data_IF_914587654069
#
_entry.id   IF_914587654069
#
_cell.length_a   1.000
_cell.length_b   1.000
_cell.length_c   1.000
_cell.angle_alpha   90.00
_cell.angle_beta   90.00
_cell.angle_gamma   90.00
#
_symmetry.space_group_name_H-M   'P 1'
#
loop_
_entity.id
_entity.type
_entity.pdbx_description
1 polymer ?
#
# COMPACT_ATOMS: atom_id res chain seq x y z
N UNK A 1 1.53 -7.21 18.60
CA UNK A 1 2.56 -6.66 17.74
C UNK A 1 2.93 -7.66 16.68
N UNK A 2 3.95 -8.40 17.32
CA UNK A 2 4.77 -9.57 16.38
C UNK A 2 3.74 -10.33 15.07
N UNK A 3 2.88 -10.63 15.57
CA UNK A 3 2.10 -12.05 14.65
C UNK A 3 1.63 -11.63 13.50
N UNK A 4 1.30 -9.94 13.19
CA UNK A 4 0.60 -9.12 11.88
C UNK A 4 1.98 -8.74 11.03
N UNK A 5 3.31 -9.10 11.63
CA UNK A 5 4.24 -8.73 10.76
C UNK A 5 5.05 -9.93 10.05
N UNK A 6 4.53 -10.84 10.39
CA UNK A 6 5.12 -12.01 9.65
C UNK A 6 4.48 -12.13 8.42
N UNK A 7 3.87 -11.45 7.94
CA UNK A 7 3.20 -12.09 6.33
C UNK A 7 4.87 -11.46 5.76
N UNK A 8 5.37 -10.77 5.77
CA UNK A 8 6.97 -10.30 5.04
C UNK A 8 8.11 -11.61 5.24
N UNK A 9 8.18 -11.95 6.69
CA UNK A 9 9.00 -12.56 6.76
C UNK A 9 8.74 -14.29 6.33
N UNK A 10 7.20 -14.38 5.79
CA UNK A 10 6.99 -15.81 4.93
C UNK A 10 7.10 -15.38 3.23
N UNK A 11 7.47 -14.14 2.87
CA UNK A 11 8.20 -13.97 1.52
C UNK A 11 9.44 -13.83 1.49
N UNK A 12 10.66 -14.22 2.89
CA UNK A 12 11.97 -13.79 2.94
C UNK A 12 12.67 -15.27 3.12
N UNK A 13 13.25 -16.05 2.29
CA UNK A 13 13.87 -17.42 2.19
C UNK A 13 14.96 -17.80 3.50
N UNK A 14 15.77 -16.81 3.74
CA UNK A 14 16.29 -16.69 5.14
C UNK A 14 15.79 -16.66 6.17
N UNK A 15 14.14 -16.69 6.54
CA UNK A 15 13.75 -16.60 7.72
C UNK A 15 12.13 -18.11 7.21
N UNK A 16 12.45 -18.87 6.38
CA UNK A 16 12.03 -19.85 6.08
C UNK A 16 10.47 -19.74 5.09
N UNK A 17 10.78 -18.78 4.48
CA UNK A 17 10.05 -18.32 3.97
C UNK A 17 10.31 -18.82 2.20
N UNK A 18 9.56 -18.87 1.15
CA UNK A 18 10.14 -19.16 -0.18
C UNK A 18 10.15 -17.67 -0.79
N UNK A 19 11.03 -17.42 -2.27
CA UNK A 19 11.31 -16.51 -3.06
C UNK A 19 9.92 -17.00 -3.92
N UNK A 20 9.32 -15.70 -4.33
CA UNK A 20 8.25 -15.32 -4.89
C UNK A 20 8.61 -14.38 -6.19
N UNK A 21 8.40 -15.20 -7.32
CA UNK A 21 8.77 -14.22 -8.69
C UNK A 21 7.63 -14.59 -9.36
N UNK A 22 6.96 -12.93 -9.38
CA UNK A 22 5.60 -12.59 -10.48
C UNK A 22 6.84 -12.35 -12.11
N UNK A 23 6.02 -13.00 -13.02
CA UNK A 23 6.24 -12.87 -14.01
C UNK A 23 5.10 -12.58 -15.11
N UNK A 24 4.65 -10.96 -15.63
CA UNK A 24 3.84 -10.46 -16.45
C UNK A 24 4.06 -10.85 -17.75
N UNK A 25 3.42 -11.67 -18.37
CA UNK A 25 2.97 -11.58 -19.79
C UNK A 25 2.05 -10.41 -20.55
N UNK A 26 2.77 -10.01 -21.99
CA UNK A 26 1.42 -9.46 -22.57
C UNK A 26 1.54 -9.95 -24.26
N UNK A 27 0.36 -11.29 -24.00
CA UNK A 27 0.62 -12.42 -24.91
C UNK A 27 -0.30 -12.32 -25.98
N UNK A 28 0.19 -12.55 -27.35
CA UNK A 28 -0.86 -12.22 -28.35
C UNK A 28 -1.11 -13.94 -28.86
N UNK A 29 -1.94 -14.33 -28.92
CA UNK A 29 -2.63 -15.40 -29.03
C UNK A 29 -3.23 -15.60 -30.30
N UNK A 30 -3.15 -14.30 -31.57
CA UNK A 30 -4.07 -14.30 -32.63
C UNK A 30 -3.01 -13.34 -33.28
N UNK A 31 -1.73 -13.14 -32.87
CA UNK A 31 -0.76 -11.65 -33.32
C UNK A 31 -1.30 -10.30 -33.22
N UNK A 32 -1.06 -9.36 -33.53
CA UNK A 32 -1.95 -8.23 -33.35
C UNK A 32 -3.06 -8.33 -33.21
N UNK A 33 -3.39 -9.55 -34.28
CA UNK A 33 -4.86 -10.16 -34.87
C UNK A 33 -5.86 -10.14 -34.14
N UNK A 34 -7.02 -9.25 -33.23
CA UNK A 34 -7.97 -9.54 -32.44
C UNK A 34 -7.15 -9.11 -30.87
N UNK A 35 -6.17 -8.20 -30.99
CA UNK A 35 -5.96 -7.47 -29.57
C UNK A 35 -6.65 -6.24 -29.75
N UNK A 36 -8.12 -5.93 -28.76
CA UNK A 36 -8.80 -4.96 -28.74
C UNK A 36 -8.38 -3.69 -27.95
N UNK A 37 -7.19 -3.95 -26.99
CA UNK A 37 -6.48 -3.00 -26.35
C UNK A 37 -5.46 -2.30 -26.81
N UNK A 38 -5.95 -1.14 -26.35
CA UNK A 38 -4.52 -0.63 -26.12
C UNK A 38 -3.55 -0.07 -25.49
N UNK A 39 -3.34 -1.26 -24.27
CA UNK A 39 -1.85 -1.28 -23.81
C UNK A 39 -0.95 -1.25 -24.06
N UNK A 40 -0.82 -2.17 -25.74
CA UNK A 40 0.94 -1.93 -26.28
C UNK A 40 1.41 -0.05 -26.85
N UNK A 41 0.14 0.16 -26.60
CA UNK A 41 0.74 1.99 -27.30
C UNK A 41 0.32 2.56 -26.10
N UNK A 42 0.05 2.33 -24.70
CA UNK A 42 -0.21 2.69 -23.46
C UNK A 42 1.51 2.48 -22.67
N UNK A 43 1.86 0.93 -22.74
CA UNK A 43 3.01 0.53 -22.49
C UNK A 43 3.98 1.50 -22.94
N UNK A 44 4.42 1.46 -24.37
CA UNK A 44 4.97 2.39 -25.38
C UNK A 44 5.62 3.58 -24.84
N UNK A 45 4.17 4.37 -24.27
CA UNK A 45 4.22 5.75 -24.10
C UNK A 45 4.44 5.40 -22.80
N UNK A 46 4.66 4.95 -22.12
CA UNK A 46 5.77 4.83 -20.77
C UNK A 46 7.21 4.10 -21.22
N UNK A 47 7.64 4.34 -21.50
CA UNK A 47 9.03 3.95 -22.26
C UNK A 47 9.11 2.55 -22.31
N UNK A 48 8.31 1.55 -21.74
CA UNK A 48 8.66 0.07 -21.78
C UNK A 48 8.78 -0.43 -23.24
N UNK A 49 10.10 -1.23 -22.99
CA UNK A 49 9.79 -2.44 -24.79
C UNK A 49 9.31 -2.96 -25.51
N UNK A 50 7.99 -2.25 -25.42
CA UNK A 50 6.54 -2.96 -26.14
C UNK A 50 6.62 -2.42 -27.40
N UNK A 51 6.22 -2.82 -28.72
CA UNK A 51 5.55 -2.39 -29.75
C UNK A 51 4.27 -1.52 -29.60
N UNK A 52 4.18 -0.27 -30.37
CA UNK A 52 3.26 0.43 -30.30
C UNK A 52 2.18 -0.42 -31.83
N UNK A 53 1.22 -1.27 -31.43
CA UNK A 53 -0.03 -1.97 -32.36
C UNK A 53 -0.84 -1.27 -31.99
N UNK A 54 -1.66 -0.78 -33.49
CA UNK A 54 -3.07 -0.62 -33.50
C UNK A 54 -3.30 -1.57 -32.83
N UNK A 55 -5.39 -0.76 -32.48
CA UNK A 55 -6.08 -1.79 -31.81
C UNK A 55 -6.98 -2.16 -33.20
N UNK A 56 -7.07 -2.06 -34.22
CA UNK A 56 -8.33 -1.31 -35.06
C UNK A 56 -7.95 -1.06 -36.35
N UNK A 57 -6.52 -0.98 -37.10
CA UNK A 57 -6.06 -0.35 -38.23
C UNK A 57 -5.06 -1.37 -38.72
N UNK A 58 -5.13 -1.82 -40.18
CA UNK A 58 -3.90 -1.83 -40.93
C UNK A 58 -2.50 -1.63 -40.91
N UNK A 59 -1.86 -2.28 -41.14
CA UNK A 59 -0.23 -1.26 -42.20
C UNK A 59 -0.27 -0.30 -43.08
N UNK A 60 -1.60 -0.79 -44.26
CA UNK A 60 -2.20 0.33 -44.98
C UNK A 60 -2.59 1.28 -44.74
N UNK A 61 -3.54 0.65 -43.67
CA UNK A 61 -4.05 1.74 -42.82
C UNK A 61 -3.47 3.19 -42.36
N UNK A 62 -2.86 2.76 -41.52
CA UNK A 62 -1.72 3.73 -40.87
C UNK A 62 -0.93 4.15 -42.16
N UNK A 63 -0.21 3.57 -42.70
CA UNK A 63 0.62 4.26 -44.12
C UNK A 63 -0.41 5.29 -44.95
N UNK A 64 -1.84 5.50 -44.89
CA UNK A 64 -2.49 5.90 -46.15
C UNK A 64 -2.86 7.31 -45.30
N UNK A 65 -2.66 6.73 -43.97
CA UNK A 65 -3.58 8.11 -42.77
C UNK A 65 -2.09 8.90 -42.68
N UNK A 66 -0.68 8.23 -42.45
CA UNK A 66 0.04 9.23 -41.84
C UNK A 66 0.60 8.93 -40.51
N UNK A 67 -0.58 8.05 -39.68
CA UNK A 67 -0.45 7.50 -38.51
C UNK A 67 0.91 7.48 -37.65
N UNK A 68 1.60 8.04 -36.85
CA UNK A 68 2.97 7.22 -36.19
C UNK A 68 1.90 7.29 -34.52
N UNK A 69 3.14 6.24 -33.76
CA UNK A 69 2.77 6.09 -32.57
C UNK A 69 3.82 7.48 -31.54
N UNK A 70 2.80 7.52 -30.68
CA UNK A 70 2.97 9.35 -29.88
C UNK A 70 4.39 8.73 -28.88
N UNK A 71 4.33 7.39 -28.79
CA UNK A 71 5.51 6.35 -27.75
C UNK A 71 7.53 7.16 -28.69
N UNK A 72 8.12 6.98 -28.05
CA UNK A 72 9.95 7.26 -28.10
C UNK A 72 10.46 5.16 -28.04
N UNK A 73 10.84 5.14 -28.39
CA UNK A 73 12.32 4.06 -27.96
C UNK A 73 12.73 5.10 -26.92
N UNK A 74 13.40 4.00 -25.68
CA UNK A 74 14.19 4.43 -24.88
C UNK A 74 15.17 4.80 -25.33
N UNK A 75 15.53 5.02 -26.53
CA UNK A 75 16.96 5.73 -26.93
C UNK A 75 16.51 7.72 -27.70
N UNK A 76 15.35 8.06 -27.55
CA UNK A 76 14.24 9.21 -28.41
C UNK A 76 14.10 8.96 -29.27
N UNK A 77 13.78 8.33 -30.19
CA UNK A 77 13.44 7.91 -31.86
C UNK A 77 11.89 7.79 -31.42
N UNK A 78 11.39 8.25 -32.20
CA UNK A 78 10.30 7.92 -32.86
C UNK A 78 9.65 6.07 -32.89
N UNK A 79 8.55 5.74 -31.72
CA UNK A 79 8.45 4.16 -32.47
C UNK A 79 7.42 4.49 -33.64
N UNK A 80 7.70 3.10 -34.58
CA UNK A 80 6.75 3.08 -35.87
C UNK A 80 5.36 2.59 -35.26
N UNK A 81 3.71 2.83 -35.56
CA UNK A 81 2.57 2.17 -35.46
C UNK A 81 2.45 0.65 -35.98
N UNK A 82 2.25 -0.20 -35.89
CA UNK A 82 2.26 -1.22 -36.27
C UNK A 82 0.45 -1.73 -36.83
N UNK A 83 0.32 -2.30 -37.49
CA UNK A 83 -0.70 -2.30 -37.92
C UNK A 83 -1.63 -3.59 -37.25
N UNK A 84 -2.59 -4.53 -36.81
CA UNK A 84 -3.22 -5.07 -36.40
C UNK A 84 -2.96 -6.76 -37.53
N UNK A 85 -2.41 -6.57 -38.57
CA UNK A 85 -1.82 -7.31 -39.77
C UNK A 85 -0.57 -7.74 -40.42
N UNK A 86 0.50 -6.88 -39.14
CA UNK A 86 1.70 -6.15 -38.78
C UNK A 86 2.64 -7.77 -39.27
N UNK A 87 2.19 -8.35 -37.76
CA UNK A 87 2.55 -9.75 -37.50
C UNK A 87 2.01 -11.25 -38.66
N UNK A 88 1.18 -10.81 -39.14
CA UNK A 88 0.26 -11.59 -39.85
C UNK A 88 1.10 -11.84 -40.87
N UNK A 89 2.06 -11.11 -41.46
CA UNK A 89 2.91 -10.76 -42.74
C UNK A 89 4.28 -11.41 -42.54
N UNK A 90 4.63 -11.93 -41.41
CA UNK A 90 5.99 -13.03 -41.10
C UNK A 90 6.06 -13.68 -40.87
N UNK A 91 6.43 -14.83 -42.03
CA UNK A 91 6.16 -15.50 -42.57
C UNK A 91 7.35 -16.26 -43.47
N UNK A 92 7.80 -17.20 -43.74
CA UNK A 92 8.87 -18.14 -44.15
C UNK A 92 8.54 -18.01 -45.68
N UNK A 93 9.47 -17.60 -46.84
CA UNK A 93 9.33 -17.56 -48.18
C UNK A 93 8.65 -18.14 -49.06
N UNK A 94 7.95 -18.28 -49.70
CA UNK A 94 6.80 -18.77 -50.28
C UNK A 94 5.68 -19.35 -49.44
N UNK A 95 5.24 -18.86 -48.17
CA UNK A 95 4.27 -19.06 -47.09
C UNK A 95 3.31 -17.93 -47.48
N UNK A 96 2.23 -18.27 -47.58
CA UNK A 96 0.85 -17.09 -47.52
C UNK A 96 1.28 -16.36 -46.23
N UNK A 97 0.26 -14.91 -45.78
CA UNK A 97 0.39 -14.52 -44.68
C UNK A 97 -1.09 -15.49 -43.91
N UNK A 98 -0.73 -15.31 -42.34
CA UNK A 98 -1.05 -16.01 -41.51
C UNK A 98 -2.72 -15.33 -41.12
N UNK A 99 -3.95 -15.98 -41.94
CA UNK A 99 -5.08 -15.64 -41.41
C UNK A 99 -5.52 -14.65 -40.49
N UNK A 100 -6.66 -13.21 -41.13
CA UNK A 100 -6.68 -12.81 -39.84
C UNK A 100 -7.16 -13.55 -38.56
N UNK A 101 -7.74 -12.97 -37.83
CA UNK A 101 -8.14 -13.83 -36.49
C UNK A 101 -7.74 -15.18 -36.51
N UNK A 102 -6.62 -15.84 -36.97
CA UNK A 102 -6.01 -17.82 -36.91
C UNK A 102 -5.41 -17.26 -35.55
N UNK A 103 -5.69 -18.58 -34.71
CA UNK A 103 -4.98 -18.33 -33.80
C UNK A 103 -3.50 -18.93 -33.40
N UNK A 104 -2.32 -18.41 -32.91
CA UNK A 104 -0.88 -19.10 -33.62
C UNK A 104 -0.50 -18.90 -32.18
N UNK A 105 0.18 -20.35 -32.03
CA UNK A 105 0.58 -20.98 -30.77
C UNK A 105 1.83 -22.06 -30.92
N UNK A 106 2.64 -22.08 -30.25
CA UNK A 106 4.32 -22.75 -30.29
C UNK A 106 4.06 -24.39 -31.15
N UNK A 107 2.85 -24.92 -31.26
CA UNK A 107 2.69 -26.09 -31.90
C UNK A 107 2.20 -25.69 -33.09
N UNK A 108 1.79 -24.85 -33.62
CA UNK A 108 1.15 -24.63 -35.05
C UNK A 108 1.77 -23.43 -35.85
N UNK A 109 2.97 -22.61 -34.96
CA UNK A 109 3.35 -21.47 -35.82
C UNK A 109 4.04 -22.03 -36.99
N UNK A 110 4.68 -23.06 -37.04
CA UNK A 110 5.51 -23.88 -38.24
C UNK A 110 4.72 -24.18 -39.27
N UNK A 111 3.56 -24.66 -39.10
CA UNK A 111 2.46 -24.87 -40.35
C UNK A 111 2.00 -24.10 -40.82
N UNK A 112 1.70 -22.50 -39.98
CA UNK A 112 1.29 -21.38 -40.40
C UNK A 112 2.23 -20.61 -41.26
N UNK A 113 3.39 -20.78 -40.83
CA UNK A 113 4.24 -19.39 -41.52
C UNK A 113 5.70 -19.82 -41.74
N UNK A 114 5.82 -21.92 -41.60
CA UNK A 114 6.56 -21.78 -42.52
C UNK A 114 8.12 -21.88 -41.15
N UNK A 115 8.26 -20.84 -40.24
CA UNK A 115 9.04 -20.77 -39.67
C UNK A 115 9.29 -21.54 -38.41
N UNK A 116 10.38 -22.19 -37.62
CA UNK A 116 10.19 -23.17 -36.63
C UNK A 116 9.80 -21.86 -35.25
N UNK A 117 9.17 -22.35 -34.35
CA UNK A 117 8.86 -21.39 -33.65
C UNK A 117 9.93 -20.69 -32.83
N UNK A 118 11.27 -20.97 -32.38
CA UNK A 118 12.31 -19.70 -32.12
C UNK A 118 12.57 -18.79 -33.54
N UNK A 119 12.26 -19.57 -34.95
CA UNK A 119 12.79 -18.83 -36.18
C UNK A 119 11.77 -17.19 -36.34
N UNK A 120 10.14 -17.73 -35.81
CA UNK A 120 8.79 -16.76 -35.60
C UNK A 120 9.21 -15.89 -34.64
N UNK A 121 9.52 -16.00 -33.39
CA UNK A 121 9.85 -15.81 -32.18
C UNK A 121 10.64 -14.35 -32.33
N UNK A 122 11.75 -14.54 -33.37
CA UNK A 122 13.21 -13.48 -33.68
C UNK A 122 12.36 -13.07 -34.99
N UNK A 123 12.19 -13.87 -35.66
CA UNK A 123 11.65 -12.87 -36.87
C UNK A 123 10.41 -11.48 -36.76
N UNK A 124 9.72 -11.94 -35.50
CA UNK A 124 8.25 -11.27 -34.67
C UNK A 124 9.32 -9.81 -34.23
N UNK A 125 10.22 -10.45 -33.38
CA UNK A 125 10.84 -9.31 -33.28
C UNK A 125 11.66 -8.03 -33.51
N UNK A 126 12.27 -8.63 -35.04
CA UNK A 126 12.99 -7.86 -36.18
C UNK A 126 11.95 -7.43 -36.64
N UNK A 127 10.72 -7.52 -37.36
CA UNK A 127 9.44 -7.34 -37.54
C UNK A 127 9.24 -5.69 -36.89
N UNK A 128 9.00 -5.67 -35.81
CA UNK A 128 8.54 -4.45 -34.80
C UNK A 128 9.84 -3.62 -34.62
N UNK A 129 11.03 -3.91 -34.81
CA UNK A 129 12.37 -3.64 -34.92
C UNK A 129 12.86 -3.63 -33.72
N UNK A 130 12.53 -4.57 -32.80
CA UNK A 130 13.13 -4.97 -31.08
C UNK A 130 14.21 -5.69 -31.68
N UNK A 131 15.01 -5.86 -30.67
CA UNK A 131 16.50 -6.92 -30.53
C UNK A 131 15.65 -8.53 -30.39
N UNK A 132 16.37 -9.29 -31.13
CA UNK A 132 16.39 -10.86 -30.91
C UNK A 132 16.08 -11.11 -29.90
N UNK A 133 15.50 -12.28 -29.61
CA UNK A 133 14.62 -12.19 -28.30
C UNK A 133 13.66 -11.76 -27.42
N UNK A 134 13.30 -10.57 -28.01
CA UNK A 134 12.19 -9.62 -27.40
C UNK A 134 10.71 -10.11 -27.24
N UNK A 135 10.17 -10.76 -28.35
CA UNK A 135 8.88 -11.94 -28.46
C UNK A 135 9.92 -13.31 -27.83
N UNK A 136 9.61 -14.19 -27.12
CA UNK A 136 9.20 -15.33 -26.85
C UNK A 136 7.69 -16.28 -26.89
N UNK A 137 7.77 -17.07 -26.14
CA UNK A 137 6.34 -18.50 -26.26
C UNK A 137 6.12 -18.17 -24.33
N UNK A 138 4.97 -17.62 -24.28
CA UNK A 138 4.31 -17.82 -22.89
C UNK A 138 4.75 -19.79 -21.89
N UNK A 139 3.87 -19.72 -21.26
CA UNK A 139 3.78 -20.92 -20.81
C UNK A 139 2.57 -21.69 -20.79
N UNK A 140 1.69 -21.07 -21.52
CA UNK A 140 0.61 -20.76 -22.83
C UNK A 140 0.69 -21.27 -23.59
N UNK A 141 1.46 -20.95 -24.21
CA UNK A 141 2.06 -21.32 -25.82
C UNK A 141 1.87 -20.15 -26.86
N UNK A 142 1.70 -19.32 -25.94
CA UNK A 142 1.46 -18.13 -27.07
C UNK A 142 2.53 -17.18 -27.24
N UNK A 143 2.96 -16.23 -28.26
CA UNK A 143 3.56 -15.65 -28.63
C UNK A 143 3.17 -14.54 -27.88
N UNK A 144 4.58 -14.15 -27.17
CA UNK A 144 4.25 -13.05 -26.07
C UNK A 144 5.72 -12.18 -26.23
N UNK A 145 5.34 -10.89 -25.14
CA UNK A 145 6.39 -9.88 -24.95
C UNK A 145 6.40 -10.21 -22.89
N UNK A 146 7.49 -10.95 -22.27
CA UNK A 146 7.77 -11.32 -21.35
C UNK A 146 8.52 -10.12 -20.01
N UNK A 147 9.57 -10.80 -19.60
CA UNK A 147 10.35 -9.82 -18.83
C UNK A 147 11.37 -9.20 -19.28
N UNK A 148 11.30 -8.56 -20.01
CA UNK A 148 12.24 -7.41 -21.25
C UNK A 148 11.64 -6.58 -21.34
N UNK A 149 9.88 -6.52 -21.50
CA UNK A 149 9.16 -5.36 -21.18
C UNK A 149 8.70 -5.79 -20.11
N UNK A 150 8.40 -6.40 -19.14
CA UNK A 150 8.02 -6.52 -17.64
C UNK A 150 8.91 -7.03 -16.38
N UNK A 151 10.19 -6.47 -16.61
CA UNK A 151 11.01 -6.65 -15.97
C UNK A 151 10.38 -7.77 -14.64
N UNK A 152 10.61 -8.95 -14.22
CA UNK A 152 10.36 -10.59 -13.49
C UNK A 152 10.43 -9.22 -11.98
N UNK A 153 9.32 -9.14 -11.29
CA UNK A 153 9.51 -9.04 -9.91
C UNK A 153 9.20 -10.02 -9.71
N UNK A 154 10.55 -9.99 -8.07
CA UNK A 154 11.03 -11.07 -7.41
C UNK A 154 12.12 -10.72 -7.18
N UNK A 155 12.41 -9.71 -6.51
CA UNK A 155 13.41 -9.28 -5.81
C UNK A 155 13.72 -10.15 -4.47
N UNK A 156 14.60 -11.14 -4.63
CA UNK A 156 15.30 -11.73 -3.25
C UNK A 156 15.58 -10.30 -2.12
N UNK A 157 14.60 -10.18 -1.47
CA UNK A 157 14.84 -9.58 -0.32
C UNK A 157 15.60 -10.06 0.36
N UNK A 158 16.96 -9.33 0.66
CA UNK A 158 18.25 -9.53 1.78
C UNK A 158 17.84 -9.16 3.20
N UNK A 159 17.81 -10.10 3.89
CA UNK A 159 17.87 -9.44 5.11
C UNK A 159 19.60 -8.99 5.55
N UNK A 160 19.08 -7.82 6.67
CA UNK A 160 20.11 -6.97 6.95
C UNK A 160 21.00 -7.63 7.79
N UNK A 161 22.59 -7.71 7.29
CA UNK A 161 23.57 -8.16 7.56
C UNK A 161 23.84 -7.53 9.42
N UNK A 162 23.49 -6.80 9.32
CA UNK A 162 23.29 -6.39 11.27
C UNK A 162 21.81 -6.71 11.56
N UNK A 163 21.36 -7.23 11.43
CA UNK A 163 19.81 -7.50 12.15
C UNK A 163 20.03 -7.82 13.39
N UNK A 164 19.26 -7.16 14.17
CA UNK A 164 18.72 -6.92 15.61
C UNK A 164 17.33 -7.57 15.09
N UNK A 165 17.24 -8.03 16.90
CA UNK A 165 15.58 -8.44 16.64
C UNK A 165 14.70 -7.34 17.73
N UNK A 166 13.72 -7.14 16.89
CA UNK A 166 12.81 -6.26 17.52
C UNK A 166 12.44 -6.32 19.13
N UNK A 167 12.30 -5.04 19.64
CA UNK A 167 12.12 -5.18 21.15
C UNK A 167 11.27 -3.97 21.73
N UNK A 168 10.18 -3.98 22.81
CA UNK A 168 9.44 -3.11 23.19
C UNK A 168 9.88 -2.72 25.07
N UNK A 169 11.13 -1.95 25.22
CA UNK A 169 11.22 -1.51 26.55
C UNK A 169 9.74 -0.63 27.35
N UNK A 170 9.11 -1.35 27.98
CA UNK A 170 7.86 -0.61 28.53
C UNK A 170 7.77 0.19 30.01
N UNK A 171 7.66 0.83 30.61
CA UNK A 171 7.00 1.06 31.97
C UNK A 171 5.29 1.21 32.05
N UNK A 172 5.20 1.03 33.28
CA UNK A 172 3.77 1.05 33.66
C UNK A 172 3.45 1.52 35.19
N UNK A 173 2.42 2.12 35.31
CA UNK A 173 2.71 2.87 37.03
C UNK A 173 0.53 3.06 36.80
N UNK A 174 0.45 2.13 37.68
CA UNK A 174 -1.27 2.52 37.90
C UNK A 174 -1.56 2.88 39.47
N UNK A 175 -2.52 3.40 39.92
CA UNK A 175 -2.83 3.66 41.22
C UNK A 175 -4.46 3.05 40.90
N UNK A 176 -5.39 2.28 41.84
CA UNK A 176 -6.25 1.68 42.13
C UNK A 176 -7.04 2.35 43.39
N UNK A 177 -8.14 2.68 43.14
CA UNK A 177 -8.78 3.31 45.08
C UNK A 177 -10.28 2.91 45.01
N UNK A 178 -10.61 2.27 45.71
CA UNK A 178 -12.09 1.94 46.34
C UNK A 178 -12.45 3.01 47.36
N UNK A 179 -13.47 3.46 46.17
CA UNK A 179 -14.30 4.74 47.07
C UNK A 179 -15.29 4.30 47.84
N UNK A 180 -16.09 2.86 47.65
CA UNK A 180 -16.99 2.43 48.13
C UNK A 180 -17.49 0.65 47.97
N UNK A 181 -18.42 -0.07 49.20
CA UNK A 181 -18.24 -0.99 48.95
C UNK A 181 -18.40 -1.94 47.26
N UNK A 182 -19.34 -0.57 46.44
CA UNK A 182 -19.43 -1.40 45.30
C UNK A 182 -19.07 -0.31 43.98
N UNK A 183 -17.78 0.66 44.37
CA UNK A 183 -17.25 1.63 43.58
C UNK A 183 -15.69 1.48 43.55
N UNK A 184 -15.19 1.90 42.36
CA UNK A 184 -13.57 2.04 42.05
C UNK A 184 -13.43 2.68 41.12
N UNK A 185 -12.24 3.63 41.41
CA UNK A 185 -11.85 4.18 40.32
C UNK A 185 -10.28 3.52 40.49
N UNK A 186 -9.64 3.92 38.80
CA UNK A 186 -8.50 3.29 38.22
C UNK A 186 -7.68 4.31 37.66
N UNK A 187 -6.50 4.93 38.04
CA UNK A 187 -5.65 5.35 36.72
C UNK A 187 -4.64 4.82 36.78
N UNK A 188 -4.06 4.39 35.34
CA UNK A 188 -2.98 4.16 35.00
C UNK A 188 -2.27 4.78 33.84
N UNK A 189 -1.23 4.53 33.79
CA UNK A 189 0.14 5.35 33.16
C UNK A 189 1.06 4.29 32.56
N UNK A 190 0.91 4.22 30.96
CA UNK A 190 1.74 3.37 30.42
C UNK A 190 3.22 4.09 29.50
N UNK A 191 3.92 3.73 29.14
CA UNK A 191 4.92 4.15 28.55
C UNK A 191 5.53 2.48 27.89
N UNK A 192 5.73 3.01 26.60
CA UNK A 192 6.65 2.08 25.75
C UNK A 192 7.70 2.62 25.00
N UNK A 193 8.81 2.16 24.60
CA UNK A 193 9.95 2.40 23.47
C UNK A 193 9.78 1.36 22.82
N UNK A 194 9.75 1.55 21.58
CA UNK A 194 9.79 0.21 20.19
C UNK A 194 11.10 0.76 19.57
N UNK A 195 11.88 -0.12 19.88
CA UNK A 195 13.20 -0.38 19.03
C UNK A 195 13.38 -1.37 17.96
N UNK A 196 14.24 -1.34 17.16
CA UNK A 196 14.28 -2.29 15.99
C UNK A 196 12.97 -2.81 15.13
N UNK A 197 12.00 -1.57 14.93
CA UNK A 197 10.66 -2.07 13.92
C UNK A 197 11.32 -2.36 12.91
N UNK A 198 10.97 -3.53 12.22
CA UNK A 198 11.22 -4.08 11.13
C UNK A 198 10.40 -3.40 9.96
N UNK A 199 11.41 -3.37 9.02
CA UNK A 199 10.69 -2.82 7.82
C UNK A 199 11.26 -3.06 6.25
N UNK A 200 11.02 -2.60 5.27
CA UNK A 200 11.85 -2.33 3.89
C UNK A 200 12.44 -1.71 3.55
N UNK A 201 13.62 -1.51 2.58
CA UNK A 201 14.30 -0.37 2.11
C UNK A 201 15.37 -0.58 0.92
N UNK A 202 16.06 -0.02 0.33
CA UNK A 202 17.01 0.27 -0.78
C UNK A 202 17.82 0.50 0.27
N UNK A 203 18.83 -0.89 0.06
CA UNK A 203 19.77 -0.67 1.56
C UNK A 203 21.18 -0.62 0.80
N UNK A 204 21.58 -0.77 -0.75
CA UNK A 204 22.43 0.27 -1.43
C UNK A 204 22.31 1.27 -2.09
N UNK A 205 21.08 1.96 -2.22
CA UNK A 205 20.89 3.19 -2.23
C UNK A 205 22.02 4.05 -1.99
N UNK A 206 22.74 4.96 -2.95
CA UNK A 206 23.72 5.81 -3.04
C UNK A 206 23.38 7.13 -2.48
N UNK A 207 24.04 7.80 -1.55
CA UNK A 207 23.74 9.43 -0.76
C UNK A 207 23.48 10.08 -1.86
N UNK A 208 24.40 10.37 -2.79
CA UNK A 208 24.27 11.33 -4.06
C UNK A 208 22.88 10.80 -5.35
N UNK A 209 22.02 9.80 -4.41
CA UNK A 209 20.81 9.27 -5.66
C UNK A 209 19.95 10.73 -5.93
N UNK A 210 19.71 10.95 -4.45
CA UNK A 210 19.14 12.30 -3.96
C UNK A 210 19.24 13.56 -5.19
N UNK A 211 20.18 13.89 -5.67
CA UNK A 211 21.19 15.12 -6.46
C UNK A 211 20.48 14.67 -8.35
N UNK A 212 20.33 16.04 -8.59
CA UNK A 212 20.22 15.80 -10.11
C UNK A 212 20.88 14.98 -10.69
N UNK A 213 20.49 14.12 -11.88
CA UNK A 213 21.84 13.22 -12.35
C UNK A 213 22.40 12.02 -12.08
N UNK A 214 22.02 11.72 -11.16
CA UNK A 214 22.58 10.34 -10.22
C UNK A 214 21.28 9.71 -9.28
N UNK A 215 20.14 9.96 -9.79
CA UNK A 215 19.34 9.06 -10.06
C UNK A 215 19.57 7.78 -10.14
N UNK A 216 19.16 6.75 -9.04
CA UNK A 216 19.25 5.12 -9.02
C UNK A 216 20.72 4.96 -8.61
N UNK A 217 21.63 5.72 -8.51
CA UNK A 217 23.37 5.61 -8.05
C UNK A 217 22.89 4.27 -6.78
N UNK A 218 23.93 3.28 -6.89
CA UNK A 218 24.17 2.58 -5.79
C UNK A 218 25.70 2.18 -5.44
N UNK A 219 25.90 1.79 -3.90
CA UNK A 219 26.42 1.51 -3.45
C UNK A 219 27.04 0.03 -3.57
N UNK A 220 27.94 -0.59 -4.34
CA UNK A 220 29.02 -0.29 -5.25
C UNK A 220 28.27 0.57 -6.19
N UNK A 221 28.85 1.09 -7.06
CA UNK A 221 28.70 2.36 -8.27
C UNK A 221 27.67 0.74 -9.38
N UNK A 222 26.92 0.70 -10.07
CA UNK A 222 26.51 -0.03 -11.31
C UNK A 222 26.02 -1.40 -10.56
N UNK A 223 25.47 -1.49 -9.27
CA UNK A 223 25.54 -2.09 -8.72
C UNK A 223 23.76 -2.99 -9.20
N UNK A 224 22.91 -3.84 -9.09
CA UNK A 224 21.26 -3.70 -8.98
C UNK A 224 21.18 -3.02 -8.03
N UNK A 225 19.39 -2.39 -7.62
CA UNK A 225 19.18 -1.78 -6.43
C UNK A 225 18.85 -2.87 -5.47
N UNK A 226 19.19 -3.58 -4.10
CA UNK A 226 18.85 -4.46 -3.13
C UNK A 226 17.99 -3.97 -2.54
N UNK A 227 16.61 -4.71 -2.44
CA UNK A 227 15.70 -4.42 -1.60
C UNK A 227 15.84 -5.27 -0.08
N UNK A 228 16.12 -4.15 1.27
CA UNK A 228 16.40 -5.09 2.43
C UNK A 228 15.42 -5.00 3.14
N UNK A 229 15.63 -6.27 3.94
CA UNK A 229 14.91 -6.32 5.24
C UNK A 229 15.56 -6.45 6.68
N UNK A 230 15.00 -5.37 7.14
CA UNK A 230 15.85 -5.36 8.51
C UNK A 230 14.88 -4.20 9.90
N UNK A 231 16.19 -4.00 10.67
CA UNK A 231 14.98 -3.19 11.94
C UNK A 231 15.63 -2.04 12.24
N UNK A 232 15.26 -1.03 11.15
CA UNK A 232 15.66 0.28 10.75
C UNK A 232 14.80 1.66 11.86
N UNK A 233 13.42 0.94 12.29
CA UNK A 233 12.40 1.96 12.29
C UNK A 233 12.28 1.85 14.22
N UNK A 234 11.63 2.96 14.77
CA UNK A 234 11.55 3.25 16.18
C UNK A 234 10.13 4.26 15.70
N UNK A 235 9.98 3.60 17.54
CA UNK A 235 8.41 4.47 18.14
C UNK A 235 8.63 4.19 19.55
N UNK A 236 7.43 5.49 19.62
CA UNK A 236 6.79 5.96 21.29
C UNK A 236 5.51 5.47 21.32
N UNK A 237 5.21 5.16 22.19
CA UNK A 237 3.66 4.71 22.90
C UNK A 237 3.65 5.26 24.29
N UNK A 238 2.61 6.57 24.60
CA UNK A 238 2.27 6.74 25.80
C UNK A 238 0.91 7.02 25.76
N UNK A 239 0.19 6.27 27.26
CA UNK A 239 -0.95 6.77 27.79
C UNK A 239 -1.34 6.20 28.69
N UNK A 240 -2.76 7.30 28.98
CA UNK A 240 -3.17 7.44 30.54
C UNK A 240 -4.63 6.96 30.44
N UNK A 241 -5.07 6.02 31.26
CA UNK A 241 -6.22 5.01 31.32
C UNK A 241 -7.09 5.18 32.64
N UNK A 242 -8.06 5.96 32.41
CA UNK A 242 -9.03 6.25 33.52
C UNK A 242 -10.19 4.87 33.59
N UNK A 243 -10.23 4.04 34.71
CA UNK A 243 -11.48 3.65 34.99
C UNK A 243 -11.91 4.03 36.01
N UNK A 244 -13.58 3.73 35.82
CA UNK A 244 -14.34 4.08 36.71
C UNK A 244 -15.55 2.89 36.75
N UNK A 245 -15.27 1.89 37.70
CA UNK A 245 -16.22 0.42 37.82
C UNK A 245 -17.13 1.02 39.08
N UNK A 246 -18.40 0.17 38.96
CA UNK A 246 -19.72 0.74 39.85
C UNK A 246 -20.15 -0.98 39.40
N UNK A 247 -20.07 -1.62 40.90
CA UNK A 247 -20.38 -3.21 40.45
C UNK A 247 -22.03 -3.06 40.97
N UNK A 248 -22.69 -3.84 40.46
CA UNK A 248 -24.14 -4.16 40.60
C UNK A 248 -24.70 -3.99 41.89
N UNK A 249 -25.25 -2.55 42.76
CA UNK A 249 -25.88 -2.43 43.39
C UNK A 249 -26.72 -1.51 42.92
N UNK A 250 -28.10 -1.53 43.72
CA UNK A 250 -29.49 -0.78 43.64
C UNK A 250 -30.00 -1.15 42.14
N UNK A 251 -29.88 -2.28 41.50
CA UNK A 251 -29.94 -3.00 40.45
C UNK A 251 -29.45 -1.81 39.44
N UNK A 252 -28.59 -1.46 39.44
CA UNK A 252 -27.46 -1.03 38.05
C UNK A 252 -25.76 -0.74 38.67
N UNK A 253 -25.29 -1.32 37.34
CA UNK A 253 -23.87 -1.50 37.14
C UNK A 253 -23.55 -0.53 36.15
N UNK A 254 -21.98 0.05 35.95
CA UNK A 254 -22.15 1.17 35.35
C UNK A 254 -19.89 0.60 35.30
N UNK A 255 -19.66 0.91 33.92
CA UNK A 255 -18.23 0.51 33.80
C UNK A 255 -17.88 1.97 32.71
N UNK A 256 -17.28 2.64 33.12
CA UNK A 256 -16.54 3.14 32.12
C UNK A 256 -15.06 3.66 32.44
N UNK A 257 -14.10 3.61 31.19
CA UNK A 257 -13.14 3.67 30.87
C UNK A 257 -13.15 4.71 29.68
N UNK A 258 -11.95 5.98 29.93
CA UNK A 258 -11.39 6.96 29.31
C UNK A 258 -9.69 6.64 29.11
N UNK A 259 -9.10 6.53 27.72
CA UNK A 259 -7.71 6.38 27.00
C UNK A 259 -7.65 7.74 26.57
N UNK A 260 -6.45 8.27 26.88
CA UNK A 260 -5.66 9.20 26.27
C UNK A 260 -4.31 8.33 25.82
N UNK A 261 -3.74 8.65 24.37
CA UNK A 261 -2.80 7.90 23.88
C UNK A 261 -2.26 8.94 22.84
N UNK A 262 -0.64 8.82 23.34
CA UNK A 262 0.22 9.00 21.72
C UNK A 262 1.33 8.85 21.23
N UNK A 263 0.93 8.03 20.35
CA UNK A 263 2.25 7.00 19.99
C UNK A 263 2.70 7.25 18.37
N UNK A 264 3.95 7.33 18.65
CA UNK A 264 4.35 8.26 16.97
C UNK A 264 5.56 6.97 16.74
N UNK A 265 5.76 6.89 15.18
CA UNK A 265 6.56 5.88 15.04
C UNK A 265 7.32 6.73 13.20
N UNK A 266 8.20 5.83 12.89
CA UNK A 266 8.89 6.23 11.53
C UNK A 266 8.86 5.19 10.66
N UNK A 267 7.88 4.79 10.94
CA UNK A 267 7.34 3.41 9.80
C UNK A 267 5.91 4.31 8.90
N UNK A 268 6.51 4.57 7.66
CA UNK A 268 5.48 4.80 6.68
C UNK A 268 4.21 4.66 7.07
N UNK A 269 3.94 2.61 6.86
CA UNK A 269 2.82 2.26 6.54
C UNK A 269 2.96 0.90 7.66
N UNK A 270 1.79 0.65 8.41
CA UNK A 270 1.49 -0.11 9.61
C UNK A 270 1.52 -1.43 9.12
N UNK A 271 1.11 -1.37 7.82
CA UNK A 271 0.36 -3.04 7.06
C UNK A 271 1.81 -3.23 6.22
N UNK A 272 2.52 -4.70 6.57
CA UNK A 272 3.52 -5.05 6.15
C UNK A 272 2.60 -6.55 5.08
N UNK A 273 2.28 -5.55 4.19
CA UNK A 273 1.91 -6.90 3.01
C UNK A 273 2.39 -7.80 2.16
N UNK A 274 1.65 -8.60 2.25
CA UNK A 274 2.61 -9.92 1.99
C UNK A 274 2.37 -10.07 0.13
N UNK A 275 3.39 -10.78 -0.28
CA UNK A 275 2.94 -10.73 -2.18
C UNK A 275 1.84 -11.75 -2.37
N UNK A 276 1.48 -12.43 -2.01
CA UNK A 276 0.17 -13.08 -1.98
C UNK A 276 -1.12 -12.24 -1.92
N UNK A 277 -1.05 -10.78 -1.47
CA UNK A 277 -1.70 -10.09 -1.19
C UNK A 277 -1.81 -8.83 -2.34
N UNK A 278 -0.68 -8.72 -3.12
CA UNK A 278 -0.62 -7.68 -3.63
C UNK A 278 0.43 -7.56 -5.02
N UNK A 279 0.52 -9.18 -5.71
CA UNK A 279 1.31 -9.52 -6.54
C UNK A 279 2.76 -8.87 -6.75
N UNK A 280 3.12 -7.72 -5.81
CA UNK A 280 4.23 -6.98 -5.26
C UNK A 280 5.28 -7.19 -4.27
N UNK A 281 4.55 -7.81 -3.12
CA UNK A 281 4.67 -8.04 -1.94
C UNK A 281 5.89 -6.83 -1.44
N UNK A 282 6.85 -7.29 -0.32
CA UNK A 282 7.87 -6.39 0.42
C UNK A 282 8.65 -5.52 -0.95
N UNK A 283 8.65 -6.13 -2.09
CA UNK A 283 9.25 -5.45 -3.39
C UNK A 283 8.41 -4.04 -3.59
N UNK A 284 7.52 -3.94 -3.54
CA UNK A 284 6.46 -2.67 -3.41
C UNK A 284 7.34 -1.33 -2.70
N UNK A 285 8.38 -0.83 -2.87
CA UNK A 285 9.06 0.26 -1.40
C UNK A 285 8.51 1.07 -2.32
N UNK A 286 7.37 1.37 -3.30
CA UNK A 286 6.79 2.92 -3.72
C UNK A 286 5.85 2.58 -2.73
N UNK A 287 5.13 2.15 -2.13
CA UNK A 287 4.26 2.01 -1.41
C UNK A 287 4.49 1.23 0.19
N UNK A 288 5.32 0.39 0.46
CA UNK A 288 5.81 -0.35 1.95
C UNK A 288 7.06 0.14 2.38
N UNK A 289 8.08 0.96 1.27
CA UNK A 289 9.13 1.71 1.83
C UNK A 289 9.04 2.63 2.71
N UNK A 290 9.91 3.01 3.35
CA UNK A 290 9.88 4.60 3.82
C UNK A 290 10.15 6.09 2.42
N UNK A 291 9.74 6.85 3.24
CA UNK A 291 10.04 8.45 1.88
C UNK A 291 11.89 8.24 1.43
N UNK A 292 12.57 7.61 2.55
CA UNK A 292 13.66 8.18 2.26
C UNK A 292 14.39 6.93 2.74
N UNK A 293 14.81 5.97 1.90
CA UNK A 293 15.59 4.57 2.19
C UNK A 293 17.08 4.64 2.90
N UNK A 294 17.22 5.96 2.91
CA UNK A 294 19.07 5.76 3.09
C UNK A 294 19.20 6.06 4.64
N UNK A 295 20.33 5.16 5.44
CA UNK A 295 20.90 4.47 6.30
C UNK A 295 21.98 4.87 6.54
N UNK A 296 22.52 6.01 6.98
CA UNK A 296 24.03 6.01 7.58
C UNK A 296 24.87 7.17 7.25
N UNK A 297 26.31 6.93 7.57
CA UNK A 297 26.57 8.64 7.22
C UNK A 297 27.08 9.46 5.77
N UNK A 298 25.97 10.29 5.77
CA UNK A 298 26.04 11.45 4.63
C UNK A 298 27.24 11.66 3.83
N UNK A 299 27.52 11.58 2.99
CA UNK A 299 28.82 12.03 2.74
C UNK A 299 28.57 13.74 1.64
N UNK A 300 29.77 14.14 1.09
CA UNK A 300 29.10 15.63 0.84
C UNK A 300 28.96 15.48 -0.75
N UNK A 301 28.03 16.15 -0.99
CA UNK A 301 27.18 16.75 -2.37
C UNK A 301 27.20 17.75 -2.98
N UNK A 302 27.28 18.30 -4.18
CA UNK A 302 27.23 19.30 -5.07
C UNK A 302 26.00 19.07 -5.74
N UNK A 303 24.77 20.17 -5.67
CA UNK A 303 23.70 19.57 -6.63
C UNK A 303 24.46 20.67 -7.84
N UNK A 304 24.36 19.93 -9.03
CA UNK A 304 24.84 20.84 -10.24
C UNK A 304 24.30 21.49 -10.77
N UNK A 305 23.34 21.78 -10.50
CA UNK A 305 22.21 22.84 -10.99
C UNK A 305 22.32 24.41 -10.23
N UNK A 306 22.55 24.39 -8.43
CA UNK A 306 22.62 25.32 -8.07
C UNK A 306 24.00 25.89 -7.53
N UNK A 307 24.72 25.09 -7.67
CA UNK A 307 26.24 24.36 -7.27
C UNK A 307 26.07 24.66 -5.69
N UNK A 308 25.14 24.86 -4.98
CA UNK A 308 25.12 24.27 -3.41
C UNK A 308 25.38 23.13 -2.74
N UNK A 309 25.98 23.19 -1.50
CA UNK A 309 27.04 21.76 -1.17
C UNK A 309 26.47 22.13 0.32
N UNK A 310 25.97 20.40 1.00
CA UNK A 310 25.59 20.50 2.13
C UNK A 310 26.78 20.11 3.67
N UNK A 311 28.03 20.71 2.74
CA UNK A 311 29.20 20.78 3.52
C UNK A 311 28.57 21.60 5.21
N UNK A 312 28.34 22.82 5.02
CA UNK A 312 28.37 23.44 6.14
C UNK A 312 26.43 23.68 6.68
N UNK A 313 25.64 22.74 6.09
CA UNK A 313 24.31 22.53 6.77
C UNK A 313 23.39 21.75 5.58
N UNK A 314 22.59 21.29 6.08
CA UNK A 314 21.26 21.21 5.16
C UNK A 314 20.86 21.67 4.07
N UNK A 315 20.39 21.46 3.03
CA UNK A 315 19.85 22.41 1.32
C UNK A 315 18.79 21.39 0.82
N UNK A 316 17.96 22.34 0.20
CA UNK A 316 16.94 21.59 -0.81
C UNK A 316 17.67 21.67 -1.99
N UNK A 317 18.03 20.36 -2.78
CA UNK A 317 18.49 20.39 -4.16
C UNK A 317 16.83 20.82 -4.93
N UNK A 318 17.75 21.02 -6.63
CA UNK A 318 17.48 21.89 -7.58
C UNK A 318 15.85 20.96 -8.05
N UNK A 319 16.01 19.73 -7.47
CA UNK A 319 14.71 18.77 -8.36
C UNK A 319 13.56 18.58 -6.68
N UNK A 320 13.78 19.71 -5.99
CA UNK A 320 12.97 19.86 -4.61
C UNK A 320 13.30 18.57 -3.47
N UNK A 321 14.64 18.01 -3.75
CA UNK A 321 14.99 17.07 -2.70
C UNK A 321 16.14 17.32 -1.23
N UNK A 322 15.08 17.00 -0.37
CA UNK A 322 16.12 17.08 0.56
C UNK A 322 17.50 16.68 1.09
N UNK A 323 18.44 17.07 1.49
CA UNK A 323 19.71 16.77 1.52
C UNK A 323 20.45 17.07 3.07
N UNK A 324 20.29 16.32 3.73
CA UNK A 324 20.81 16.52 5.19
C UNK A 324 22.88 17.19 5.14
N UNK A 325 22.77 17.37 6.27
CA UNK A 325 24.40 18.31 6.26
C UNK A 325 25.38 16.88 6.03
N UNK A 326 26.82 17.14 5.35
CA UNK A 326 27.74 16.01 5.23
C UNK A 326 28.44 15.82 6.21
N UNK A 327 28.66 14.07 6.58
CA UNK A 327 29.21 14.05 7.80
C UNK A 327 28.43 13.57 9.26
N UNK A 328 27.30 13.45 9.15
CA UNK A 328 26.47 12.94 10.01
C UNK A 328 25.78 11.41 10.20
N UNK A 329 25.17 10.51 11.24
CA UNK A 329 24.42 9.99 10.58
C UNK A 329 23.32 10.16 10.33
N UNK A 330 22.62 9.91 9.53
CA UNK A 330 21.48 10.23 8.55
C UNK A 330 20.30 8.92 8.45
N UNK A 331 19.15 9.00 9.33
CA UNK A 331 18.27 8.13 9.46
C UNK A 331 17.01 8.20 8.52
N UNK A 332 17.08 8.11 7.04
CA UNK A 332 15.65 8.61 6.03
C UNK A 332 14.66 8.23 6.64
N UNK A 333 14.10 7.22 7.28
CA UNK A 333 12.78 6.81 7.59
C UNK A 333 12.26 8.17 8.33
N UNK A 334 12.95 8.90 9.22
CA UNK A 334 12.40 10.15 9.99
C UNK A 334 12.10 10.73 9.22
N UNK A 335 11.91 11.21 7.80
CA UNK A 335 10.85 11.86 7.19
C UNK A 335 10.14 11.55 7.33
N UNK A 336 9.20 9.64 7.84
CA UNK A 336 8.17 9.17 7.92
C UNK A 336 7.37 9.41 9.51
N UNK A 337 8.20 10.35 10.22
CA UNK A 337 7.80 10.32 11.80
C UNK A 337 7.19 11.31 12.20
N UNK A 338 5.93 10.24 12.43
CA UNK A 338 4.66 10.99 12.70
C UNK A 338 3.78 9.99 13.89
N UNK A 339 2.50 10.81 14.20
CA UNK A 339 1.60 10.10 14.64
C UNK A 339 1.22 8.76 13.97
N UNK A 340 0.98 7.68 14.84
CA UNK A 340 0.82 6.05 13.93
C UNK A 340 -0.23 6.06 13.62
N UNK A 341 -0.81 5.02 11.97
CA UNK A 341 -1.79 4.76 11.68
C UNK A 341 -2.85 4.22 12.91
N UNK A 342 -2.26 3.98 13.91
CA UNK A 342 -3.23 3.08 14.67
C UNK A 342 -3.69 3.36 16.16
N UNK A 343 -3.25 4.84 16.11
CA UNK A 343 -3.41 6.11 16.90
C UNK A 343 -4.45 6.44 17.39
N UNK A 344 -5.53 6.38 18.46
CA UNK A 344 -6.67 6.86 18.80
C UNK A 344 -6.65 8.05 20.20
N UNK A 345 -5.87 9.01 19.60
CA UNK A 345 -5.88 9.97 20.93
C UNK A 345 -6.78 10.04 21.97
N UNK A 346 -7.78 9.86 21.70
CA UNK A 346 -8.83 9.67 22.78
C UNK A 346 -10.05 8.91 22.52
N UNK A 347 -10.23 7.72 23.25
CA UNK A 347 -11.21 7.07 23.35
C UNK A 347 -12.02 7.01 25.18
N UNK A 348 -13.16 7.29 24.73
CA UNK A 348 -14.13 7.49 25.66
C UNK A 348 -15.29 5.97 25.83
N UNK A 349 -15.34 5.08 26.51
CA UNK A 349 -16.05 3.64 26.68
C UNK A 349 -16.89 3.73 27.84
N UNK A 350 -18.19 3.66 27.55
CA UNK A 350 -19.25 3.47 28.91
C UNK A 350 -20.24 2.33 28.54
N UNK A 351 -20.31 1.52 29.57
CA UNK A 351 -21.04 0.44 29.73
C UNK A 351 -22.21 0.80 30.87
N UNK A 352 -22.83 0.24 30.77
CA UNK A 352 -24.46 0.34 31.69
C UNK A 352 -25.44 -0.18 31.39
N UNK A 353 -25.85 -1.04 32.75
CA UNK A 353 -27.01 -1.83 32.68
C UNK A 353 -27.75 -1.61 34.49
N UNK A 354 -28.93 -1.52 33.48
CA UNK A 354 -29.95 -1.41 34.75
C UNK A 354 -31.17 -2.06 34.77
N UNK A 355 -31.62 -2.82 35.67
CA UNK A 355 -32.70 -4.00 35.73
C UNK A 355 -33.58 -3.23 36.65
N UNK A 356 -34.80 -3.48 35.69
CA UNK A 356 -36.19 -2.70 36.27
C UNK A 356 -36.60 -4.47 37.24
N UNK A 357 -37.89 -3.83 37.72
CA UNK A 357 -38.89 -4.83 38.24
C UNK A 357 -39.44 -5.63 36.61
N UNK A 358 -40.13 -6.57 36.70
CA UNK A 358 -40.73 -7.30 35.52
C UNK A 358 -39.54 -8.25 35.08
N UNK A 359 -38.78 -8.51 35.61
CA UNK A 359 -37.49 -8.84 34.55
C UNK A 359 -37.61 -8.62 33.33
N UNK A 360 -36.80 -6.78 33.21
CA UNK A 360 -36.75 -6.31 32.35
C UNK A 360 -35.10 -5.59 32.32
N UNK A 361 -34.25 -5.97 31.34
CA UNK A 361 -33.06 -5.50 31.21
C UNK A 361 -32.93 -4.19 30.50
N UNK A 362 -32.21 -3.09 30.60
CA UNK A 362 -31.47 -2.33 29.77
C UNK A 362 -30.39 -2.28 30.09
N UNK A 363 -29.64 -2.66 28.78
CA UNK A 363 -28.56 -2.13 28.73
C UNK A 363 -27.76 -1.49 27.67
N UNK A 364 -26.44 -0.89 28.00
CA UNK A 364 -25.57 0.32 26.74
C UNK A 364 -24.76 0.54 26.23
N UNK A 365 -23.99 0.31 25.54
CA UNK A 365 -22.51 1.07 25.31
C UNK A 365 -22.79 2.16 24.69
N UNK A 366 -21.88 2.94 25.27
CA UNK A 366 -21.52 4.24 24.33
C UNK A 366 -20.08 4.70 24.28
N UNK A 367 -19.78 4.73 23.20
CA UNK A 367 -18.35 5.18 22.83
C UNK A 367 -18.31 6.38 22.18
N UNK A 368 -17.43 7.21 22.49
CA UNK A 368 -17.02 8.42 21.92
C UNK A 368 -15.46 7.98 21.70
N UNK A 369 -14.62 8.51 20.84
CA UNK A 369 -13.39 8.68 20.25
C UNK A 369 -13.38 9.69 19.21
N UNK A 370 -11.53 10.26 19.04
CA UNK A 370 -10.87 11.30 18.33
C UNK A 370 -11.08 10.35 16.69
N UNK A 371 -10.83 11.34 15.72
CA UNK A 371 -11.28 10.48 14.47
C UNK A 371 -9.62 10.14 14.22
N UNK A 372 -9.26 9.17 13.42
CA UNK A 372 -8.32 8.50 13.15
C UNK A 372 -7.39 9.41 12.56
N UNK A 373 -6.22 9.01 12.40
CA UNK A 373 -4.94 10.17 11.33
C UNK A 373 -4.96 9.77 10.20
N UNK A 374 -4.63 10.35 9.32
CA UNK A 374 -4.42 10.59 8.07
C UNK A 374 -3.60 11.24 7.13
N UNK A 375 -2.39 10.95 6.63
CA UNK A 375 -1.86 11.99 5.58
C UNK A 375 -2.38 12.41 4.66
N UNK A 376 -1.70 13.87 4.44
CA UNK A 376 -1.85 14.34 2.80
C UNK A 376 -1.10 13.48 2.04
N UNK A 377 -1.68 13.79 0.66
CA UNK A 377 -0.94 13.26 -0.05
C UNK A 377 -0.36 14.54 -1.11
N UNK A 378 0.45 14.92 -2.68
CA UNK A 378 1.14 15.46 -2.91
C UNK A 378 0.09 15.73 -4.36
N UNK A 379 -0.06 16.98 -4.39
CA UNK A 379 -1.55 17.82 -5.10
C UNK A 379 -0.97 17.06 -6.91
N UNK A 380 0.19 17.18 -7.24
CA UNK A 380 0.82 16.70 -8.41
C UNK A 380 2.07 16.07 -8.55
N UNK A 381 2.59 15.30 -9.18
CA UNK A 381 3.59 14.32 -9.18
C UNK A 381 4.34 14.39 -7.24
N UNK A 382 4.34 13.42 -7.21
CA UNK A 382 4.89 12.78 -5.80
C UNK A 382 6.78 13.09 -5.97
N UNK A 383 7.91 14.16 -5.29
CA UNK A 383 8.74 13.94 -5.46
C UNK A 383 9.39 12.23 -5.12
N UNK A 384 10.55 12.12 -5.84
CA UNK A 384 11.66 10.96 -6.02
C UNK A 384 12.46 11.20 -4.90
N UNK A 385 12.42 11.42 -3.59
CA UNK A 385 13.11 12.11 -2.37
C UNK A 385 14.61 11.56 -2.32
N UNK A 386 14.84 10.23 -2.63
CA UNK A 386 16.32 9.68 -2.39
C UNK A 386 16.97 9.06 -3.77
N UNK A 387 15.92 9.45 -4.75
CA UNK A 387 16.49 9.18 -5.68
C UNK A 387 16.88 7.97 -6.36
N UNK A 388 15.75 6.95 -5.96
CA UNK A 388 15.45 5.67 -5.85
C UNK A 388 14.37 4.93 -6.58
N UNK A 389 13.69 6.21 -7.79
CA UNK A 389 13.25 5.74 -9.17
C UNK A 389 11.32 5.74 -8.42
N UNK A 390 11.28 5.46 -6.94
CA UNK A 390 10.07 5.44 -6.38
C UNK A 390 9.23 7.08 -5.71
N UNK A 391 8.26 7.17 -5.97
CA UNK A 391 7.50 8.40 -5.56
C UNK A 391 6.25 7.94 -4.76
N UNK A 392 6.59 8.38 -3.43
CA UNK A 392 5.60 8.00 -1.87
C UNK A 392 4.70 9.21 -2.15
N UNK A 393 3.34 8.34 -2.07
CA UNK A 393 1.55 8.76 -1.94
C UNK A 393 1.96 10.44 -0.99
N UNK A 394 2.87 10.47 0.12
CA UNK A 394 2.50 10.60 0.95
C UNK A 394 3.02 12.29 1.47
N UNK A 395 2.43 13.21 1.05
CA UNK A 395 3.21 14.14 1.70
C UNK A 395 4.45 14.49 2.78
N UNK A 396 5.18 14.39 3.07
CA UNK A 396 6.29 14.25 3.96
C UNK A 396 6.28 15.98 4.44
N UNK A 397 6.17 16.72 3.87
CA UNK A 397 6.44 18.35 4.38
C UNK A 397 5.49 18.76 5.38
N UNK A 398 4.17 18.32 5.60
CA UNK A 398 2.94 18.20 5.79
C UNK A 398 2.92 17.13 7.49
N UNK A 399 4.22 16.51 6.96
CA UNK A 399 4.21 15.18 8.00
C UNK A 399 3.30 14.12 7.74
N UNK A 400 3.36 12.77 7.87
CA UNK A 400 2.93 11.91 7.79
C UNK A 400 1.87 11.64 9.25
N UNK A 401 0.20 11.11 8.90
CA UNK A 401 -0.47 11.07 9.42
C UNK A 401 -0.70 12.63 10.62
N UNK A 402 -0.39 13.69 10.12
CA UNK A 402 -0.81 14.98 10.86
C UNK A 402 -2.30 15.33 10.99
N UNK A 403 -3.31 15.25 9.76
CA UNK A 403 -4.68 15.22 9.77
C UNK A 403 -5.16 14.34 10.91
N UNK A 404 -6.60 14.65 10.96
CA UNK A 404 -7.20 14.12 12.18
C UNK A 404 -8.49 14.15 10.94
N UNK A 405 -9.47 12.95 11.38
CA UNK A 405 -11.08 12.64 10.79
C UNK A 405 -11.97 13.17 11.73
N UNK A 406 -12.97 13.36 11.57
CA UNK A 406 -14.08 13.74 12.40
C UNK A 406 -14.25 12.77 13.31
N UNK A 407 -14.61 12.72 14.56
CA UNK A 407 -14.90 12.13 15.65
C UNK A 407 -15.69 11.09 15.34
N UNK A 408 -15.72 10.12 16.04
CA UNK A 408 -16.35 9.02 16.28
C UNK A 408 -17.02 9.00 17.06
N UNK A 409 -18.72 8.52 17.11
CA UNK A 409 -19.59 8.28 18.20
C UNK A 409 -20.60 8.06 18.05
N UNK A 410 -21.08 6.76 18.95
CA UNK A 410 -21.73 5.64 19.29
C UNK A 410 -22.49 5.58 20.37
N UNK A 411 -23.70 4.86 19.73
CA UNK A 411 -24.56 4.01 20.91
C UNK A 411 -25.11 3.18 20.90
N UNK A 412 -24.79 2.60 21.39
CA UNK A 412 -25.61 0.78 20.88
C UNK A 412 -26.43 0.41 22.06
N UNK A 413 -27.64 0.13 22.36
CA UNK A 413 -28.35 -0.70 23.57
C UNK A 413 -29.16 -1.61 23.38
N UNK A 414 -29.69 -2.03 24.08
CA UNK A 414 -29.95 -3.87 24.05
C UNK A 414 -31.17 -3.64 25.77
N UNK A 415 -32.50 -3.90 24.74
CA UNK A 415 -33.45 -4.13 25.64
C UNK A 415 -33.65 -5.51 26.08
N UNK A 416 -33.99 -6.48 27.15
CA UNK A 416 -33.99 -7.57 27.52
C UNK A 416 -35.35 -7.91 28.71
N UNK A 417 -36.55 -8.57 28.09
CA UNK A 417 -37.33 -9.06 28.41
C UNK A 417 -37.13 -10.90 28.76
N UNK A 418 -37.05 -11.15 30.66
CA UNK A 418 -37.72 -12.39 30.55
C UNK A 418 -39.09 -12.75 31.34
N UNK A 419 -39.63 -13.84 30.39
CA UNK A 419 -40.85 -14.39 31.04
C UNK A 419 -40.61 -15.82 31.28
N UNK A 420 -41.19 -16.09 32.51
CA UNK A 420 -41.30 -17.33 32.92
C UNK A 420 -42.37 -18.19 32.96
N UNK A 421 -42.51 -19.07 31.80
CA UNK A 421 -43.81 -19.95 31.82
C UNK A 421 -43.37 -21.15 32.83
N UNK A 422 -43.88 -21.37 34.15
CA UNK A 422 -43.85 -21.86 35.14
C UNK A 422 -42.62 -22.10 35.75
N UNK A 423 -42.03 -23.45 35.61
CA UNK A 423 -40.89 -23.53 36.54
C UNK A 423 -39.42 -23.94 36.19
N UNK A 424 -39.83 -25.02 34.50
CA UNK A 424 -39.58 -25.50 33.48
C UNK A 424 -38.96 -24.26 32.44
N UNK A 425 -40.06 -23.62 31.64
CA UNK A 425 -39.81 -22.99 30.43
C UNK A 425 -39.67 -21.85 30.64
N UNK A 426 -38.16 -20.98 30.53
CA UNK A 426 -38.21 -19.43 30.25
C UNK A 426 -37.76 -19.03 28.78
N UNK A 427 -38.75 -18.25 28.90
CA UNK A 427 -38.30 -17.25 27.58
C UNK A 427 -37.56 -15.96 27.48
N UNK A 428 -37.06 -15.50 26.55
CA UNK A 428 -36.16 -14.78 26.89
C UNK A 428 -36.05 -13.47 25.40
N UNK A 429 -36.97 -12.25 25.05
CA UNK A 429 -36.88 -11.53 24.40
C UNK A 429 -35.72 -10.45 24.09
N UNK A 430 -35.38 -9.97 23.09
CA UNK A 430 -34.18 -9.40 22.96
C UNK A 430 -34.52 -8.04 21.98
N UNK A 431 -34.62 -6.85 22.26
CA UNK A 431 -34.55 -5.62 21.31
C UNK A 431 -33.25 -5.28 21.00
N UNK A 432 -32.51 -4.66 20.36
CA UNK A 432 -31.20 -4.45 20.25
C UNK A 432 -31.13 -3.00 18.85
N UNK A 433 -30.67 -2.18 19.13
CA UNK A 433 -30.23 -1.42 18.35
C UNK A 433 -28.82 -0.88 18.42
N UNK A 434 -28.08 -0.74 17.59
CA UNK A 434 -27.03 -0.54 16.98
C UNK A 434 -26.81 0.81 16.11
N UNK A 435 -25.95 1.79 16.81
CA UNK A 435 -25.93 3.08 16.69
C UNK A 435 -27.31 3.94 16.72
N UNK A 436 -27.87 3.70 17.61
CA UNK A 436 -28.96 4.20 18.15
C UNK A 436 -29.34 5.78 17.80
N UNK A 437 -27.95 6.44 17.56
CA UNK A 437 -27.91 8.10 17.40
C UNK A 437 -27.63 8.05 16.24
N UNK A 438 -28.00 7.16 15.17
CA UNK A 438 -27.87 7.24 13.40
C UNK A 438 -26.81 8.40 12.82
N UNK A 439 -25.46 8.55 13.66
CA UNK A 439 -24.58 8.60 13.37
C UNK A 439 -23.67 8.62 11.91
N UNK A 440 -23.52 9.59 11.28
CA UNK A 440 -22.56 9.00 10.16
C UNK A 440 -21.07 9.11 10.36
N UNK A 441 -20.92 7.96 10.99
CA UNK A 441 -19.43 7.55 11.80
C UNK A 441 -18.31 7.40 10.45
N UNK A 442 -17.41 8.81 10.06
CA UNK A 442 -16.31 8.06 9.55
C UNK A 442 -16.13 6.71 9.11
N UNK A 443 -15.21 6.27 8.42
CA UNK A 443 -14.68 5.45 7.63
C UNK A 443 -13.38 5.22 6.93
N UNK A 444 -13.72 6.30 6.30
CA UNK A 444 -12.84 6.65 5.52
C UNK A 444 -12.69 7.99 5.14
N UNK A 445 -11.70 9.30 4.90
CA UNK A 445 -11.35 10.48 4.49
C UNK A 445 -10.92 10.68 3.25
N UNK A 446 -10.22 11.60 2.66
CA UNK A 446 -10.46 11.86 1.49
C UNK A 446 -8.15 12.41 1.83
N UNK A 447 -7.20 11.97 1.49
CA UNK A 447 -6.42 12.74 2.21
C UNK A 447 -5.82 13.42 0.94
N UNK A 448 -6.01 13.33 0.00
CA UNK A 448 -5.39 13.88 -1.44
C UNK A 448 -5.89 15.30 -1.90
N UNK A 449 -4.92 16.18 -2.03
CA UNK A 449 -5.80 17.42 -2.39
C UNK A 449 -6.56 17.73 -3.84
N UNK A 450 -7.21 18.63 -4.30
CA UNK A 450 -7.70 18.25 -5.26
C UNK A 450 -6.66 18.54 -6.72
N UNK A 451 -6.51 17.70 -7.79
CA UNK A 451 -5.67 17.79 -8.54
C UNK A 451 -6.49 17.97 -10.20
N UNK A 452 -6.05 19.44 -10.76
CA UNK A 452 -6.54 19.68 -11.59
C UNK A 452 -8.16 20.48 -11.47
N UNK A 453 -8.79 20.95 -12.42
CA UNK A 453 -9.91 21.86 -12.79
C UNK A 453 -11.09 20.91 -12.68
N UNK A 454 -11.35 19.55 -12.25
CA UNK A 454 -11.99 18.47 -12.36
C UNK A 454 -13.08 19.41 -10.87
N UNK A 455 -13.61 19.70 -10.70
CA UNK A 455 -15.02 20.45 -9.56
C UNK A 455 -15.50 19.21 -8.62
N UNK A 456 -15.79 18.10 -9.71
CA UNK A 456 -16.58 17.07 -8.69
C UNK A 456 -15.50 16.24 -7.83
N UNK A 457 -14.30 16.25 -8.33
CA UNK A 457 -13.29 15.52 -7.41
C UNK A 457 -13.40 15.50 -5.99
N UNK A 458 -12.99 14.50 -5.27
CA UNK A 458 -13.48 15.26 -3.77
C UNK A 458 -12.28 15.39 -2.76
N UNK A 459 -12.48 16.75 -1.89
CA UNK A 459 -11.90 17.70 -1.40
C UNK A 459 -11.10 16.98 -0.17
N UNK A 460 -9.81 17.68 -0.30
CA UNK A 460 -8.99 17.61 1.12
C UNK A 460 -10.17 17.36 1.83
N UNK A 461 -9.56 16.29 3.17
CA UNK A 461 -10.40 16.29 4.36
C UNK A 461 -11.70 15.65 4.35
N UNK A 462 -12.70 15.67 2.79
CA UNK A 462 -13.90 15.35 2.46
C UNK A 462 -13.57 13.72 3.30
N UNK A 463 -15.10 13.56 3.92
CA UNK A 463 -15.35 12.17 4.12
C UNK A 463 -15.79 11.05 2.94
N UNK A 464 -15.48 10.24 2.79
CA UNK A 464 -15.52 9.50 1.57
C UNK A 464 -16.41 8.20 1.82
N UNK A 465 -16.36 7.64 3.26
CA UNK A 465 -17.01 6.64 3.59
C UNK A 465 -17.66 6.64 5.14
N UNK A 466 -18.57 6.44 5.18
CA UNK A 466 -19.17 6.18 6.69
C UNK A 466 -19.43 4.74 6.94
N UNK A 467 -19.45 4.43 8.42
CA UNK A 467 -20.10 3.33 9.28
C UNK A 467 -21.54 2.59 9.16
N UNK A 468 -22.10 1.43 9.46
CA UNK A 468 -23.37 1.71 9.02
C UNK A 468 -24.26 2.47 9.80
N UNK A 469 -25.63 2.88 9.45
CA UNK A 469 -26.48 3.97 9.85
C UNK A 469 -26.91 3.15 11.16
N UNK A 470 -28.29 3.22 11.68
CA UNK A 470 -28.98 3.22 13.06
C UNK A 470 -29.52 1.88 12.33
N UNK A 471 -29.73 0.45 13.28
CA UNK A 471 -29.91 -0.93 12.69
C UNK A 471 -30.74 -1.45 13.92
N UNK A 472 -31.38 -2.20 13.64
CA UNK A 472 -32.10 -2.81 14.69
C UNK A 472 -32.14 -4.31 14.67
N UNK A 473 -32.31 -5.24 15.77
CA UNK A 473 -32.03 -6.40 15.62
C UNK A 473 -33.65 -6.76 16.72
N UNK A 474 -34.13 -8.06 16.40
CA UNK A 474 -34.76 -9.09 17.08
C UNK A 474 -34.34 -10.19 17.80
N UNK A 475 -34.27 -10.75 19.15
CA UNK A 475 -34.00 -12.26 18.96
C UNK A 475 -34.78 -12.55 20.77
N UNK A 476 -34.55 -13.94 20.14
CA UNK A 476 -35.45 -14.78 21.01
C UNK A 476 -34.62 -15.75 21.63
N UNK A 477 -34.93 -16.15 22.61
CA UNK A 477 -34.23 -17.31 23.25
C UNK A 477 -35.47 -18.58 24.35
N UNK A 478 -35.53 -19.51 24.21
CA UNK A 478 -36.24 -20.55 25.19
C UNK A 478 -35.21 -21.18 25.73
N UNK A 479 -34.93 -21.71 27.45
CA UNK A 479 -34.77 -22.33 27.81
C UNK A 479 -35.52 -22.95 28.90
N UNK A 480 -34.98 -24.32 28.87
CA UNK A 480 -36.17 -25.88 29.10
C UNK A 480 -35.81 -26.30 30.47
#
# INVERSE_FOLDING_TARGET
YDHFRLGLARDIPAFGGANLVTQTFLSFPRLFYGDPTKLTILFASLGLPVPCASANLTDAQIQSMGLKCSAKFPNGTNQPLYGIDHLNSVVAPGHAPVPANAVVNVNNVQALTGFTSQQFADAASAAVGAAPGSFSYDPFGNLTIGSRAFPVSGIPITVDAAFKTPYTNGFYAGLQRQLSSSAVIQLDYYHKSIDNILGVRDTNLAFEARIPGHAGETVPPGSPLTFGYGPWLHGTYDAVSLGFTKRMSKSFTLDTNYTWTHETDNALNSNFVSDLQTNFGAAFAATTGPTDSFVGMTTLVTDPVTGQTNASGPFAASNGNPVPKAGIFYNGPNLDKGPSDLALNHTFLLYSLVQFPWKVDFSGIFRAQSGFHYSAGFAVNPPDVDGDGNFNGVDFLQGRNHFVAPAFVNFDMRIAKRINFGERVRFHAYLEFFNLLNRANPAAVNGLPPTGTNPTAPKFAQVLQVLPGREGQVGVRIEF
#
